data_IF_701948515529
#
_entry.id   IF_701948515529
#
_cell.length_a   1.000
_cell.length_b   1.000
_cell.length_c   1.000
_cell.angle_alpha   90.00
_cell.angle_beta   90.00
_cell.angle_gamma   90.00
#
_symmetry.space_group_name_H-M   'P 1'
#
loop_
_entity.id
_entity.type
_entity.pdbx_description
1 polymer ?
#
# COMPACT_ATOMS: atom_id res chain seq x y z
N UNK A 1 -6.27 0.33 -25.71
CA UNK A 1 -7.22 0.82 -24.49
C UNK A 1 -7.36 -0.21 -24.07
N UNK A 2 -6.98 -1.60 -23.16
CA UNK A 2 -6.87 -2.52 -22.73
C UNK A 2 -8.52 -2.31 -21.47
N UNK A 3 -9.36 -2.81 -21.68
CA UNK A 3 -10.41 -2.62 -21.10
C UNK A 3 -9.92 -2.89 -19.50
N UNK A 4 -9.48 -2.07 -18.20
CA UNK A 4 -9.31 -2.50 -17.21
C UNK A 4 -10.83 -3.26 -16.79
N UNK A 5 -10.28 -4.54 -16.40
CA UNK A 5 -11.17 -5.77 -16.05
C UNK A 5 -11.43 -4.96 -14.50
N UNK A 6 -12.73 -4.91 -14.51
CA UNK A 6 -13.33 -4.00 -12.72
C UNK A 6 -12.76 -5.30 -12.02
N UNK A 7 -12.31 -6.52 -12.08
CA UNK A 7 -11.67 -6.98 -11.22
C UNK A 7 -10.37 -7.27 -10.34
N UNK A 8 -9.89 -6.38 -11.32
CA UNK A 8 -8.20 -6.07 -11.10
C UNK A 8 -8.27 -4.25 -10.86
N UNK A 9 -9.11 -3.75 -10.47
CA UNK A 9 -8.93 -2.21 -10.30
C UNK A 9 -9.66 -1.95 -8.25
N UNK A 10 -9.22 -1.04 -7.98
CA UNK A 10 -9.18 -0.77 -6.25
C UNK A 10 -9.44 0.56 -6.21
N UNK A 11 -10.35 1.11 -5.23
CA UNK A 11 -10.29 2.62 -5.09
C UNK A 11 -9.22 2.89 -4.23
N UNK A 12 -8.28 3.50 -4.32
CA UNK A 12 -7.36 3.87 -3.67
C UNK A 12 -7.31 5.27 -2.95
N UNK A 13 -7.27 5.53 -1.68
CA UNK A 13 -7.01 6.69 -0.67
C UNK A 13 -5.59 7.30 -0.94
N UNK A 14 -5.15 8.28 -1.09
CA UNK A 14 -4.35 9.26 -0.96
C UNK A 14 -3.77 9.45 0.39
N UNK A 15 -2.67 9.12 1.58
CA UNK A 15 -2.28 9.31 2.76
C UNK A 15 -3.44 8.56 3.68
N UNK A 16 -4.45 7.57 3.70
CA UNK A 16 -5.62 7.34 4.66
C UNK A 16 -4.83 7.10 6.16
N UNK A 17 -5.61 7.80 7.00
CA UNK A 17 -5.03 7.76 8.00
C UNK A 17 -5.48 6.67 8.88
N UNK A 18 -6.55 5.78 8.30
CA UNK A 18 -6.97 4.48 9.55
C UNK A 18 -8.19 3.87 8.25
N UNK A 19 -8.53 2.27 8.37
CA UNK A 19 -9.08 1.88 7.93
C UNK A 19 -10.88 2.33 7.43
N UNK A 20 -11.37 3.64 8.57
CA UNK A 20 -12.32 3.84 7.98
C UNK A 20 -12.60 4.76 7.14
N UNK A 21 -11.14 5.45 6.71
CA UNK A 21 -10.89 6.22 5.67
C UNK A 21 -11.07 5.59 4.02
N UNK A 22 -10.56 4.41 4.15
CA UNK A 22 -10.75 2.99 3.08
C UNK A 22 -12.22 2.82 2.80
N UNK A 23 -12.72 2.54 3.69
CA UNK A 23 -14.05 1.94 3.79
C UNK A 23 -15.11 3.35 3.81
N UNK A 24 -14.83 4.02 4.04
CA UNK A 24 -15.78 5.63 3.90
C UNK A 24 -15.60 6.12 2.27
N UNK A 25 -16.44 6.81 1.39
CA UNK A 25 -15.84 7.51 0.17
C UNK A 25 -15.34 8.58 0.56
N UNK A 26 -14.58 8.70 0.65
CA UNK A 26 -12.97 10.27 0.16
C UNK A 26 -12.92 11.33 -0.20
N UNK A 27 -13.35 12.03 -0.52
CA UNK A 27 -13.29 12.91 -1.44
C UNK A 27 -11.72 12.82 -1.61
N UNK A 28 -11.48 12.58 -2.93
CA UNK A 28 -10.29 12.16 -3.58
C UNK A 28 -10.06 10.81 -3.50
N UNK A 29 -10.67 9.69 -3.53
CA UNK A 29 -10.30 8.40 -3.81
C UNK A 29 -9.87 8.78 -5.13
N UNK A 30 -9.44 7.95 -6.02
CA UNK A 30 -9.79 7.31 -7.05
C UNK A 30 -9.38 6.11 -7.62
N UNK A 31 -10.01 5.19 -8.70
CA UNK A 31 -10.43 4.25 -8.69
C UNK A 31 -9.28 3.74 -9.94
N UNK A 32 -8.42 2.56 -9.59
CA UNK A 32 -7.24 2.62 -10.98
C UNK A 32 -7.00 0.95 -10.87
N UNK A 33 -5.90 0.63 -11.66
CA UNK A 33 -5.59 -0.73 -11.62
C UNK A 33 -5.32 -1.42 -10.77
N UNK A 34 -4.71 -2.36 -10.44
CA UNK A 34 -3.53 -2.80 -9.04
C UNK A 34 -2.91 -4.31 -9.76
N UNK A 35 -1.83 -4.34 -9.47
CA UNK A 35 -0.65 -5.53 -9.34
C UNK A 35 -0.20 -5.68 -7.82
N UNK A 36 -0.38 -7.17 -7.04
CA UNK A 36 -0.01 -7.32 -6.56
C UNK A 36 1.59 -8.00 -6.37
N UNK A 37 2.67 -7.55 -6.11
CA UNK A 37 4.06 -7.89 -6.19
C UNK A 37 4.45 -8.83 -4.93
N UNK A 38 4.02 -8.43 -3.76
CA UNK A 38 4.31 -9.09 -2.30
C UNK A 38 2.67 -8.91 -1.56
N UNK A 39 3.35 -10.07 -0.87
CA UNK A 39 2.16 -10.61 0.64
C UNK A 39 2.89 -10.49 1.66
N UNK A 40 2.24 -9.43 2.65
CA UNK A 40 2.65 -9.09 4.24
C UNK A 40 1.29 -10.14 5.14
N UNK A 41 1.76 -11.56 5.15
CA UNK A 41 0.56 -12.10 5.90
C UNK A 41 0.77 -11.61 7.39
N UNK A 42 -0.52 -11.30 7.85
CA UNK A 42 -0.17 -10.42 9.57
C UNK A 42 -1.05 -11.33 10.44
N UNK A 43 -0.75 -11.54 11.56
CA UNK A 43 -1.54 -12.04 12.87
C UNK A 43 -2.84 -11.01 12.74
N UNK A 44 -4.06 -11.47 13.37
CA UNK A 44 -5.32 -10.54 13.54
C UNK A 44 -5.15 -9.42 14.53
N UNK A 45 -4.31 -9.37 15.56
CA UNK A 45 -4.06 -8.50 16.09
C UNK A 45 -3.29 -7.49 15.43
N UNK A 46 -2.14 -8.07 14.76
CA UNK A 46 -1.42 -7.11 14.07
C UNK A 46 -1.72 -6.35 12.99
N UNK A 47 -2.92 -7.09 12.21
CA UNK A 47 -3.67 -6.28 11.19
C UNK A 47 -5.03 -5.20 11.93
N UNK A 48 -4.92 -5.43 13.26
CA UNK A 48 -6.50 -4.64 13.36
C UNK A 48 -5.57 -3.21 14.01
N UNK A 49 -4.04 -3.81 14.68
CA UNK A 49 -3.43 -2.44 14.63
C UNK A 49 -2.74 -1.78 13.93
N UNK A 50 -2.35 -2.51 12.39
CA UNK A 50 -1.55 -1.93 11.83
C UNK A 50 -3.04 -1.19 10.64
N UNK A 51 -3.89 -1.46 10.77
CA UNK A 51 -4.88 -1.08 10.25
C UNK A 51 -5.58 -0.01 10.85
N UNK A 52 -5.58 0.57 11.85
CA UNK A 52 -6.15 1.26 12.91
C UNK A 52 -5.19 2.74 12.75
N UNK A 53 -4.08 2.50 12.52
CA UNK A 53 -2.69 3.31 12.41
C UNK A 53 -2.03 3.67 10.57
N UNK A 54 -2.90 3.61 9.63
CA UNK A 54 -2.18 3.77 8.26
C UNK A 54 -1.74 4.71 8.08
N UNK A 55 -1.31 5.75 8.96
CA UNK A 55 -0.57 7.04 8.56
C UNK A 55 1.31 6.60 9.67
N UNK A 56 1.06 5.96 10.32
CA UNK A 56 2.57 5.19 10.78
C UNK A 56 3.15 5.39 9.71
N UNK A 57 4.83 4.80 10.10
CA UNK A 57 5.97 4.34 9.59
C UNK A 57 6.21 2.79 10.03
N UNK A 58 6.67 2.21 9.11
CA UNK A 58 6.65 1.19 8.88
C UNK A 58 7.69 0.20 8.19
N UNK A 59 8.47 -0.19 8.95
CA UNK A 59 9.82 -0.62 8.51
C UNK A 59 9.72 -1.89 7.22
N UNK A 60 8.68 -2.88 7.28
CA UNK A 60 8.20 -3.71 5.91
C UNK A 60 8.19 -3.14 4.67
N UNK A 61 7.62 -1.85 4.97
CA UNK A 61 7.31 -0.87 3.80
C UNK A 61 8.62 -0.35 3.38
N UNK A 62 9.57 -0.08 4.13
CA UNK A 62 10.73 0.47 3.85
C UNK A 62 11.63 -0.30 3.33
N UNK A 63 11.71 -1.61 3.58
CA UNK A 63 12.55 -3.02 3.15
C UNK A 63 12.04 -3.17 2.27
N UNK A 64 10.73 -3.30 1.43
CA UNK A 64 9.95 -3.51 0.15
C UNK A 64 9.94 -2.32 -0.78
N UNK A 65 10.58 -1.29 -0.56
CA UNK A 65 9.85 0.01 -1.61
C UNK A 65 9.90 0.01 -2.78
N UNK A 66 10.94 -0.62 -3.24
CA UNK A 66 11.15 -1.07 -4.54
C UNK A 66 10.23 -2.22 -5.35
N UNK A 67 9.59 -2.67 -4.85
CA UNK A 67 8.23 -3.51 -5.14
C UNK A 67 6.84 -2.42 -5.38
N UNK A 68 6.98 -1.64 -4.90
CA UNK A 68 5.54 -0.72 -4.81
C UNK A 68 6.18 0.59 -5.94
N UNK A 69 5.32 0.42 -7.10
CA UNK A 69 5.62 1.82 -7.81
C UNK A 69 4.29 1.81 -8.90
N UNK A 70 4.52 2.88 -9.65
CA UNK A 70 2.96 3.43 -10.44
C UNK A 70 3.51 3.00 -12.02
N UNK A 71 3.06 2.49 -13.11
CA UNK A 71 3.24 2.32 -14.19
C UNK A 71 3.17 3.50 -15.21
N UNK A 72 4.17 3.93 -15.62
CA UNK A 72 3.68 5.61 -16.40
C UNK A 72 2.79 4.78 -17.19
N UNK A 73 1.65 6.01 -17.42
CA UNK A 73 0.36 6.13 -18.38
C UNK A 73 -0.53 5.25 -18.19
N UNK A 74 -0.53 4.02 -17.84
CA UNK A 74 -1.54 3.23 -17.10
C UNK A 74 -1.97 3.38 -15.99
N UNK A 75 -1.52 3.80 -15.11
CA UNK A 75 -2.09 4.60 -14.24
C UNK A 75 -1.95 3.01 -13.01
N UNK A 76 -1.77 1.48 -13.24
CA UNK A 76 -1.79 0.46 -12.33
C UNK A 76 -0.68 0.79 -11.05
N UNK A 77 -1.26 0.45 -9.95
CA UNK A 77 -0.53 0.53 -9.04
C UNK A 77 0.22 -0.87 -8.29
N UNK A 78 1.66 -0.96 -8.59
CA UNK A 78 1.90 -2.37 -7.50
C UNK A 78 2.02 -2.32 -6.60
N UNK A 79 1.33 -3.12 -5.65
CA UNK A 79 1.32 -2.57 -4.55
C UNK A 79 1.91 -4.19 -3.77
N UNK A 80 2.17 -3.92 -2.44
CA UNK A 80 2.37 -5.04 -1.55
C UNK A 80 0.45 -5.53 -0.68
N UNK A 81 -0.23 -6.32 -0.89
CA UNK A 81 -1.05 -6.88 -0.23
C UNK A 81 -0.88 -7.32 1.50
N UNK A 82 -1.29 -6.30 2.42
CA UNK A 82 -1.10 -6.41 3.69
C UNK A 82 -2.88 -7.46 3.94
N UNK A 83 -2.73 -8.49 4.68
CA UNK A 83 -3.51 -9.35 4.45
C UNK A 83 -3.50 -10.67 5.75
N UNK A 84 -4.89 -10.83 6.13
CA UNK A 84 -4.35 -12.09 7.38
C UNK A 84 -4.09 -13.57 6.70
N UNK A 85 -4.01 -14.41 7.22
CA UNK A 85 -3.68 -16.13 6.96
C UNK A 85 -5.26 -16.47 6.27
N UNK A 86 -6.13 -16.43 6.41
CA UNK A 86 -7.83 -16.25 6.13
C UNK A 86 -7.79 -15.61 4.96
N UNK A 87 -6.96 -14.95 4.08
CA UNK A 87 -7.44 -13.95 3.00
C UNK A 87 -8.65 -13.15 2.53
N UNK A 88 -9.07 -13.35 4.16
CA UNK A 88 -10.30 -12.21 4.23
C UNK A 88 -10.68 -10.81 3.30
N UNK A 89 -10.30 -10.01 4.13
CA UNK A 89 -10.06 -8.68 4.05
C UNK A 89 -8.20 -8.20 4.08
N UNK A 90 -7.99 -7.06 3.28
CA UNK A 90 -6.99 -6.84 3.26
C UNK A 90 -6.68 -5.21 3.00
N UNK A 91 -5.34 -4.71 2.96
CA UNK A 91 -4.95 -3.47 2.16
C UNK A 91 -4.48 -3.94 1.20
N UNK A 92 -4.28 -2.93 0.32
CA UNK A 92 -3.04 -2.81 -1.12
C UNK A 92 -2.65 -1.76 -0.70
N UNK A 93 -1.46 -1.90 -0.62
CA UNK A 93 -0.14 -0.69 -0.72
C UNK A 93 0.49 -0.55 -1.82
N UNK A 94 0.63 1.35 -1.34
CA UNK A 94 1.78 1.83 -2.70
C UNK A 94 2.24 2.44 -1.47
N UNK A 95 3.46 2.93 -1.57
CA UNK A 95 4.23 3.81 -0.70
C UNK A 95 4.83 4.61 -1.46
N UNK A 96 5.34 5.14 -2.27
CA UNK A 96 6.39 5.82 -3.52
C UNK A 96 7.27 5.85 -3.12
N UNK A 97 8.07 4.85 -2.73
CA UNK A 97 9.06 4.63 -1.95
C UNK A 97 9.22 5.30 -0.63
N UNK A 98 8.17 5.71 -0.14
CA UNK A 98 8.05 6.13 1.53
C UNK A 98 8.34 4.75 2.24
N UNK A 99 8.37 4.88 4.10
CA UNK A 99 7.80 3.81 5.13
C UNK A 99 6.46 3.71 5.53
N UNK A 100 5.77 4.26 4.61
CA UNK A 100 4.17 4.48 4.67
C UNK A 100 3.48 4.34 3.70
N UNK A 101 1.82 3.61 3.81
CA UNK A 101 0.89 3.67 2.99
C UNK A 101 0.57 5.06 2.59
N UNK A 102 1.44 5.32 0.99
CA UNK A 102 1.08 6.94 0.63
C UNK A 102 -0.10 6.60 -0.39
N UNK A 103 -0.65 5.21 -0.49
CA UNK A 103 -1.75 5.15 -0.87
C UNK A 103 -2.33 3.74 -0.62
N UNK A 104 -3.66 3.97 -0.41
CA UNK A 104 -3.77 2.25 -0.08
C UNK A 104 -5.17 2.17 -0.56
N UNK A 105 -5.82 0.90 -0.55
CA UNK A 105 -7.13 0.40 -1.17
C UNK A 105 -7.60 -0.38 0.19
N UNK A 106 -8.73 -0.82 0.25
CA UNK A 106 -9.59 -1.78 0.81
C UNK A 106 -9.84 -2.65 -0.14
N UNK A 107 -9.52 -3.89 0.25
CA UNK A 107 -9.83 -5.10 -0.39
C UNK A 107 -11.27 -6.03 0.60
N UNK A 108 -12.28 -5.78 0.21
CA UNK A 108 -13.17 -6.83 0.65
C UNK A 108 -12.99 -8.33 0.47
N UNK A 109 -12.14 -8.86 -0.15
CA UNK A 109 -12.23 -10.23 -0.31
C UNK A 109 -10.89 -10.62 -1.09
N UNK A 110 -9.52 -10.89 -0.22
CA UNK A 110 -8.45 -11.08 -1.19
C UNK A 110 -8.25 -12.79 -1.81
N UNK A 111 -9.33 -13.46 -1.70
CA UNK A 111 -9.26 -14.70 -2.40
C UNK A 111 -9.63 -14.86 -3.80
N UNK A 112 -10.14 -13.32 -3.88
CA UNK A 112 -10.45 -12.39 -5.61
C UNK A 112 -9.66 -12.11 -6.74
N UNK A 113 -8.45 -12.48 -5.80
CA UNK A 113 -6.90 -11.63 -6.04
C UNK A 113 -6.27 -13.07 -6.50
N UNK A 114 -5.70 -13.37 -7.60
CA UNK A 114 -4.98 -13.89 -8.34
C UNK A 114 -3.47 -13.79 -7.32
N UNK A 115 -3.06 -14.74 -6.54
CA UNK A 115 -1.91 -14.39 -5.89
C UNK A 115 -0.67 -15.47 -5.88
N UNK A 116 -1.41 -16.52 -6.72
CA UNK A 116 -0.07 -17.78 -6.99
C UNK A 116 0.97 -17.19 -7.83
N UNK A 117 2.46 -17.92 -7.14
CA UNK A 117 3.70 -17.07 -7.18
C UNK A 117 3.99 -16.38 -6.07
N UNK A 118 3.01 -15.62 -5.87
CA UNK A 118 3.63 -14.06 -4.77
C UNK A 118 4.19 -14.57 -3.88
N UNK A 119 5.72 -13.39 -3.26
CA UNK A 119 6.08 -13.50 -2.43
C UNK A 119 5.57 -13.54 -1.09
N UNK A 120 5.44 -14.17 -0.12
CA UNK A 120 5.16 -13.89 1.14
C UNK A 120 5.86 -13.12 1.86
N UNK A 121 6.06 -12.67 2.50
CA UNK A 121 7.10 -11.93 3.41
C UNK A 121 7.24 -13.12 4.91
N UNK A 122 8.27 -13.61 4.50
CA UNK A 122 8.71 -14.08 5.55
C UNK A 122 8.40 -13.28 7.12
N UNK A 123 8.34 -12.12 7.30
CA UNK A 123 7.93 -11.58 8.70
C UNK A 123 7.60 -10.02 8.21
N UNK A 124 6.92 -9.41 8.51
CA UNK A 124 6.08 -8.00 8.33
C UNK A 124 6.97 -7.37 9.76
N UNK A 125 7.77 -6.62 9.77
CA UNK A 125 8.44 -5.60 10.88
C UNK A 125 7.54 -3.95 10.69
N UNK A 126 6.39 -4.62 11.75
CA UNK A 126 5.73 -2.72 11.66
C UNK A 126 6.36 -2.08 12.83
N UNK A 127 7.13 -2.19 13.66
CA UNK A 127 8.38 -0.89 13.69
C UNK A 127 8.42 0.44 12.91
N UNK A 128 8.46 1.33 13.65
CA UNK A 128 9.20 2.90 13.10
C UNK A 128 10.22 2.59 13.01
N UNK A 129 11.31 1.81 13.22
CA UNK A 129 12.73 1.74 13.34
C UNK A 129 13.28 1.94 12.08
N UNK A 130 13.44 2.57 11.65
CA UNK A 130 13.94 3.51 9.96
C UNK A 130 15.03 4.08 10.32
N UNK A 131 16.02 3.91 8.96
CA UNK A 131 17.84 3.87 9.33
C UNK A 131 17.22 5.64 9.19
N UNK A 132 18.62 6.38 9.05
CA UNK A 132 18.88 7.69 9.70
C UNK A 132 18.96 7.96 8.01
N UNK A 133 19.39 7.34 6.85
CA UNK A 133 19.45 7.37 5.30
C UNK A 133 18.01 7.59 5.11
N UNK A 134 16.72 6.72 5.62
CA UNK A 134 15.42 7.34 5.18
C UNK A 134 15.10 8.71 5.38
N UNK A 135 15.21 9.02 6.68
CA UNK A 135 14.66 10.50 6.99
C UNK A 135 15.23 11.10 6.15
N UNK A 136 16.56 11.47 5.49
CA UNK A 136 17.11 12.24 4.71
C UNK A 136 16.55 11.93 3.57
N UNK A 137 16.05 11.09 2.63
CA UNK A 137 16.02 10.87 1.58
C UNK A 137 14.34 11.23 1.30
N UNK A 138 13.60 10.92 2.49
CA UNK A 138 12.66 11.10 2.54
C UNK A 138 12.02 13.10 2.40
N UNK A 139 13.08 13.69 3.28
CA UNK A 139 13.35 14.95 3.25
C UNK A 139 13.08 15.76 2.26
N UNK A 140 14.33 15.25 1.45
CA UNK A 140 14.61 15.88 -0.09
C UNK A 140 13.42 15.67 -0.84
N UNK A 141 13.12 14.34 -0.77
CA UNK A 141 12.00 13.95 -1.71
C UNK A 141 10.57 15.03 -1.32
N UNK A 142 10.05 15.00 -0.45
CA UNK A 142 9.16 16.10 0.35
C UNK A 142 9.59 17.87 -0.47
N UNK A 143 10.74 18.21 -0.34
CA UNK A 143 11.31 19.50 -0.49
C UNK A 143 10.98 19.46 -2.18
N UNK A 144 11.35 18.46 -3.03
CA UNK A 144 11.10 18.45 -4.47
C UNK A 144 9.61 18.34 -4.84
N UNK A 145 8.70 17.36 -4.15
CA UNK A 145 7.26 17.11 -4.01
C UNK A 145 6.66 18.71 -4.17
N UNK A 146 6.96 19.40 -3.32
CA UNK A 146 6.46 21.17 -3.03
C UNK A 146 6.73 22.04 -4.19
N UNK A 147 7.51 21.54 -4.84
CA UNK A 147 8.93 22.49 -5.76
C UNK A 147 8.02 22.22 -7.45
N UNK A 148 8.16 21.11 -7.54
CA UNK A 148 7.43 20.71 -8.58
C UNK A 148 5.61 20.67 -8.68
N UNK A 149 5.12 20.97 -7.80
CA UNK A 149 3.66 21.54 -7.64
C UNK A 149 3.74 22.72 -7.58
N UNK A 150 4.22 23.53 -8.50
CA UNK A 150 4.32 25.30 -8.57
C UNK A 150 4.41 25.54 -9.96
#
# INVERSE_FOLDING_TARGET
>A
MEDINMADSAEFVRKPINMKDLKEHYYGSFRCGFEVEKIAELSREQFEKFSGELYGYYRFLYDNRDAMYMDPGDRRMHCILVTTSGYREGILIEAEGYAYPRYAAFMPDCRKIDLEGKEVLAQADLSPNLPMEYWREAEVKKKNERTEGR
#
